data_IF_377843428584
#
_entry.id   IF_377843428584
#
_cell.length_a   1.000
_cell.length_b   1.000
_cell.length_c   1.000
_cell.angle_alpha   90.00
_cell.angle_beta   90.00
_cell.angle_gamma   90.00
#
_symmetry.space_group_name_H-M   'P 1'
#
loop_
_entity.id
_entity.type
_entity.pdbx_description
1 polymer ?
#
# COMPACT_ATOMS: atom_id res chain seq x y z
N UNK A 1 20.72 -7.28 -11.72
CA UNK A 1 19.78 -8.25 -11.62
C UNK A 1 18.89 -7.62 -11.18
N UNK A 2 17.97 -8.01 -11.54
CA UNK A 2 16.46 -7.61 -11.36
C UNK A 2 16.09 -7.80 -9.87
N UNK A 3 15.71 -7.19 -9.02
CA UNK A 3 14.69 -8.46 -8.00
C UNK A 3 13.42 -7.91 -8.23
N UNK A 4 12.73 -7.85 -8.96
CA UNK A 4 11.54 -8.15 -9.81
C UNK A 4 10.93 -9.18 -8.35
N UNK A 5 9.88 -8.65 -7.82
CA UNK A 5 8.76 -9.26 -6.86
C UNK A 5 9.43 -9.60 -5.57
N UNK A 6 10.72 -8.65 -5.34
CA UNK A 6 11.15 -9.18 -4.16
C UNK A 6 10.20 -7.62 -3.27
N UNK A 7 9.99 -7.80 -2.10
CA UNK A 7 9.66 -6.88 -0.95
C UNK A 7 10.17 -5.80 -0.50
N UNK A 8 10.13 -4.65 -0.34
CA UNK A 8 11.02 -3.98 0.28
C UNK A 8 10.65 -2.98 1.26
N UNK A 9 11.30 -2.52 2.16
CA UNK A 9 11.23 -1.82 3.41
C UNK A 9 10.48 -0.93 3.16
N UNK A 10 10.04 -0.70 1.87
CA UNK A 10 9.17 0.35 1.35
C UNK A 10 8.11 0.07 1.48
N UNK A 11 7.91 -1.40 0.48
CA UNK A 11 6.24 -1.80 0.69
C UNK A 11 5.55 -2.22 1.84
N UNK A 12 6.78 -2.26 2.47
CA UNK A 12 6.07 -3.06 4.11
C UNK A 12 6.10 -1.64 4.60
N UNK A 13 6.13 -0.65 4.64
CA UNK A 13 5.96 0.27 5.23
C UNK A 13 4.68 0.75 4.81
N UNK A 14 4.11 0.85 3.47
CA UNK A 14 3.13 1.83 3.04
C UNK A 14 2.36 0.34 3.46
N UNK A 15 2.48 -0.61 3.25
CA UNK A 15 1.24 -1.75 3.72
C UNK A 15 0.70 -1.69 5.28
N UNK A 16 1.90 -1.28 6.18
CA UNK A 16 1.68 -1.07 7.44
C UNK A 16 0.56 0.21 8.18
N UNK A 17 0.94 1.15 7.29
CA UNK A 17 0.69 2.66 7.03
C UNK A 17 -0.76 2.46 6.60
N UNK A 18 -1.08 2.10 5.56
CA UNK A 18 -2.32 1.71 4.90
C UNK A 18 -3.26 0.63 6.53
N UNK A 19 -3.02 -0.15 6.26
CA UNK A 19 -3.44 -1.00 7.72
C UNK A 19 -3.83 -0.09 9.01
N UNK A 20 -3.17 1.06 8.92
CA UNK A 20 -3.33 1.68 9.82
C UNK A 20 -4.47 2.72 9.87
N UNK A 21 -4.15 3.02 8.93
CA UNK A 21 -5.37 4.20 8.37
C UNK A 21 -6.86 3.54 8.11
N UNK A 22 -6.99 2.17 7.91
CA UNK A 22 -8.01 1.20 7.97
C UNK A 22 -8.75 0.90 8.92
N UNK A 23 -7.77 0.40 10.06
CA UNK A 23 -8.00 0.46 11.46
C UNK A 23 -8.54 1.43 12.02
N UNK A 24 -7.84 3.06 12.06
CA UNK A 24 -8.43 4.32 12.39
C UNK A 24 -9.95 5.07 12.05
N UNK A 25 -9.78 4.37 10.51
CA UNK A 25 -11.36 4.37 10.17
C UNK A 25 -12.08 3.62 10.26
N UNK A 26 -12.18 2.52 11.31
CA UNK A 26 -12.81 1.77 11.88
C UNK A 26 -13.51 0.47 11.16
N UNK A 27 -12.87 0.49 9.61
CA UNK A 27 -13.27 -1.03 9.08
C UNK A 27 -11.89 -1.90 9.24
N UNK A 28 -13.40 -3.17 8.59
CA UNK A 28 -12.88 -4.09 8.85
C UNK A 28 -12.09 -4.63 6.91
N UNK A 29 -11.14 -5.92 6.84
CA UNK A 29 -10.87 -5.73 5.90
C UNK A 29 -12.19 -5.88 4.68
N UNK A 30 -12.95 -6.67 5.23
CA UNK A 30 -14.39 -7.00 4.47
C UNK A 30 -14.54 -5.77 4.39
N UNK A 31 -15.17 -4.90 5.09
CA UNK A 31 -15.32 -3.51 4.83
C UNK A 31 -15.14 -3.24 3.86
N UNK A 32 -13.60 -2.86 3.89
CA UNK A 32 -13.07 -2.06 2.50
C UNK A 32 -13.20 -2.89 1.39
N UNK A 33 -13.52 -4.31 1.24
CA UNK A 33 -14.03 -4.90 0.07
C UNK A 33 -15.08 -4.44 -0.62
N UNK A 34 -15.94 -4.02 0.37
CA UNK A 34 -17.53 -3.75 0.62
C UNK A 34 -17.21 -2.32 -0.40
N UNK A 35 -16.43 -1.45 0.35
CA UNK A 35 -16.66 -0.12 -0.19
C UNK A 35 -15.78 0.15 -1.36
N UNK A 36 -15.24 -0.96 -1.98
CA UNK A 36 -14.46 -0.80 -3.32
C UNK A 36 -15.22 -1.60 -4.32
N UNK A 37 -16.09 -1.74 -3.75
CA UNK A 37 -17.37 -2.70 -5.05
C UNK A 37 -16.95 -3.93 -5.57
N UNK A 38 -15.92 -4.69 -4.66
CA UNK A 38 -15.39 -5.67 -5.22
C UNK A 38 -14.54 -5.73 -6.23
N UNK A 39 -13.60 -4.08 -6.42
CA UNK A 39 -12.22 -3.59 -7.24
C UNK A 39 -11.56 -3.88 -6.53
N UNK A 40 -11.17 -4.15 -4.97
CA UNK A 40 -9.89 -5.00 -4.10
C UNK A 40 -10.49 -6.03 -3.40
N UNK A 41 -10.53 -7.09 -3.74
CA UNK A 41 -10.31 -8.47 -3.50
C UNK A 41 -9.81 -8.59 -1.44
N UNK A 42 -10.82 -9.25 -1.29
CA UNK A 42 -9.84 -9.74 0.46
C UNK A 42 -8.85 -9.93 0.57
N UNK A 43 -8.19 -10.79 -0.67
CA UNK A 43 -6.96 -11.24 -0.51
C UNK A 43 -6.40 -10.30 -0.95
N UNK A 44 -5.94 -9.74 -2.04
CA UNK A 44 -5.56 -8.21 -1.93
C UNK A 44 -5.23 -7.15 -1.28
N UNK A 45 -6.35 -6.99 -0.09
CA UNK A 45 -6.57 -6.14 1.01
C UNK A 45 -5.18 -6.86 2.09
N UNK A 46 -5.28 -8.34 2.09
CA UNK A 46 -4.68 -8.67 2.76
C UNK A 46 -3.05 -8.73 2.33
N UNK A 47 -2.95 -8.60 1.20
CA UNK A 47 -1.26 -9.15 0.45
C UNK A 47 -0.71 -7.73 0.96
N UNK A 48 -1.67 -6.48 0.38
CA UNK A 48 -1.25 -5.11 0.62
C UNK A 48 -0.94 -5.06 2.11
N UNK A 49 -1.72 -5.13 3.12
CA UNK A 49 -1.50 -4.68 4.53
C UNK A 49 -0.26 -5.79 5.07
N UNK A 50 -0.04 -6.91 4.55
CA UNK A 50 1.26 -8.07 4.81
C UNK A 50 2.79 -7.25 4.05
N UNK A 51 2.00 -7.03 2.91
CA UNK A 51 3.44 -6.95 1.99
C UNK A 51 3.78 -8.55 1.46
N UNK A 52 2.78 -9.41 1.33
CA UNK A 52 3.07 -10.85 1.12
C UNK A 52 3.98 -10.70 -0.28
N UNK A 53 3.36 -10.04 -1.30
CA UNK A 53 4.16 -9.81 -2.80
C UNK A 53 4.09 -8.58 -2.90
N UNK A 54 4.58 -7.74 -4.07
CA UNK A 54 4.59 -6.51 -4.29
C UNK A 54 3.17 -6.55 -4.71
N UNK A 55 1.86 -5.57 -4.08
CA UNK A 55 1.25 -5.22 -4.32
C UNK A 55 1.08 -4.10 -6.12
N UNK A 56 0.46 -4.17 -6.35
CA UNK A 56 0.33 -3.18 -8.01
C UNK A 56 0.36 -1.88 -7.19
N UNK A 57 0.74 -0.40 -7.88
CA UNK A 57 0.60 0.89 -7.89
C UNK A 57 -1.10 0.60 -7.32
N UNK A 58 -1.47 0.46 -8.65
CA UNK A 58 -2.76 0.67 -9.21
C UNK A 58 -3.84 -0.23 -7.75
N UNK A 59 -3.44 -0.88 -7.21
CA UNK A 59 -4.25 -1.29 -6.13
C UNK A 59 -3.78 -0.95 -4.83
N UNK A 60 -2.89 -0.14 -4.68
CA UNK A 60 -2.76 0.76 -3.65
C UNK A 60 -3.30 1.99 -3.81
N UNK A 61 -3.35 2.60 -4.80
CA UNK A 61 -3.87 3.54 -4.93
C UNK A 61 -5.36 3.71 -4.52
N UNK A 62 -6.06 2.18 -4.74
CA UNK A 62 -7.47 2.55 -4.86
C UNK A 62 -7.87 2.37 -2.82
N UNK A 63 -6.61 1.11 -2.39
CA UNK A 63 -6.80 0.99 -1.16
C UNK A 63 -6.83 2.68 -0.38
N UNK A 64 -6.11 3.63 -0.97
CA UNK A 64 -5.60 4.60 0.15
C UNK A 64 -6.89 5.52 -0.59
N UNK A 65 -7.23 5.64 -1.87
CA UNK A 65 -8.53 6.42 -2.28
C UNK A 65 -9.60 6.36 -1.09
N UNK A 66 -9.94 4.83 -0.74
CA UNK A 66 -11.10 4.27 -0.10
C UNK A 66 -10.99 5.28 1.10
N UNK A 67 -10.35 5.20 1.55
CA UNK A 67 -9.80 6.48 3.18
C UNK A 67 -9.44 7.78 3.00
N UNK A 68 -9.98 8.19 1.63
CA UNK A 68 -9.54 10.14 1.68
C UNK A 68 -8.30 10.14 1.72
N UNK A 69 -7.59 9.36 1.13
CA UNK A 69 -5.55 9.41 1.03
C UNK A 69 -5.65 9.42 -0.31
N UNK A 70 -4.46 10.00 -0.98
CA UNK A 70 -3.66 9.65 -2.31
C UNK A 70 -2.21 9.50 -2.03
N UNK A 71 -1.44 8.93 -2.98
CA UNK A 71 -0.46 8.75 -3.04
C UNK A 71 0.35 9.79 -3.31
N UNK A 72 1.48 9.97 -3.14
CA UNK A 72 1.98 11.35 -3.08
C UNK A 72 3.91 10.79 -3.52
N UNK A 73 4.77 11.64 -4.24
CA UNK A 73 5.50 11.54 -4.67
C UNK A 73 6.42 12.49 -3.79
N UNK A 74 7.93 12.45 -2.83
CA UNK A 74 8.02 13.48 -2.46
C UNK A 74 9.57 13.35 -2.29
N UNK A 75 10.38 14.43 -1.83
CA UNK A 75 12.19 14.02 -1.80
C UNK A 75 12.59 13.64 -1.03
N UNK A 76 13.28 12.37 -0.69
CA UNK A 76 13.53 11.44 0.24
C UNK A 76 14.67 12.74 1.15
N UNK A 77 14.85 13.03 2.54
CA UNK A 77 15.80 13.96 3.23
C UNK A 77 16.91 13.03 3.41
N UNK A 78 16.96 11.90 3.27
CA UNK A 78 18.11 11.00 3.65
C UNK A 78 18.52 10.51 2.43
N UNK A 79 18.24 11.18 1.26
CA UNK A 79 18.89 10.90 -0.02
C UNK A 79 20.14 11.80 -0.27
N UNK A 80 21.20 11.32 -0.43
CA UNK A 80 22.48 11.46 -1.53
C UNK A 80 22.91 11.35 -2.25
N UNK A 81 22.92 12.27 -3.33
CA UNK A 81 23.30 11.95 -4.74
C UNK A 81 24.19 11.23 -4.53
N UNK A 82 24.51 10.40 -5.50
CA UNK A 82 25.71 9.10 -5.77
C UNK A 82 26.33 10.35 -6.92
N UNK A 83 27.78 10.74 -6.62
CA UNK A 83 28.20 11.44 -7.63
C UNK A 83 29.38 11.13 -8.12
N UNK A 84 29.49 10.28 -8.10
CA UNK A 84 30.52 10.02 -8.74
C UNK A 84 30.64 9.39 -9.49
#
# INVERSE_FOLDING_TARGET
>A
MTQTGKITEETQRIGLELKLLRVRAGLTQEQLCELSGGELKRNAIINIERAKYNASIGQICTYAGLLGYRLNIEPDPDFTPNNK
#
